data_IF_436348992961
#
_entry.id   IF_436348992961
#
_cell.length_a   1.000
_cell.length_b   1.000
_cell.length_c   1.000
_cell.angle_alpha   90.00
_cell.angle_beta   90.00
_cell.angle_gamma   90.00
#
_symmetry.space_group_name_H-M   'P 1'
#
loop_
_entity.id
_entity.type
_entity.pdbx_description
1 polymer ?
#
# COMPACT_ATOMS: atom_id res chain seq x y z
N UNK A 1 4.66 -0.16 5.37
CA UNK A 1 5.39 1.27 5.43
C UNK A 1 6.26 1.64 4.74
N UNK A 2 6.76 3.14 3.95
CA UNK A 2 7.42 3.09 2.77
C UNK A 2 8.32 4.76 3.93
N UNK A 3 9.32 4.93 3.63
CA UNK A 3 9.93 5.95 4.82
C UNK A 3 9.40 7.10 3.93
N UNK A 4 9.27 8.14 4.02
CA UNK A 4 9.77 9.36 3.57
C UNK A 4 8.25 9.59 2.65
N UNK A 5 7.12 8.30 2.55
CA UNK A 5 6.47 8.41 1.65
C UNK A 5 4.71 8.53 2.21
N UNK A 6 4.71 8.65 3.38
CA UNK A 6 3.87 9.03 4.13
C UNK A 6 4.39 8.31 5.61
N UNK A 7 2.97 8.26 6.59
CA UNK A 7 2.80 7.50 7.78
C UNK A 7 2.06 6.64 7.82
N UNK A 8 2.65 5.77 9.03
CA UNK A 8 1.04 4.51 8.84
C UNK A 8 1.91 4.02 10.70
N UNK A 9 0.59 3.50 10.70
CA UNK A 9 0.68 2.50 12.36
C UNK A 9 1.09 1.58 12.35
N UNK A 10 2.02 0.70 13.26
CA UNK A 10 2.73 -0.21 13.35
C UNK A 10 1.60 -1.64 12.88
N UNK A 11 1.60 -2.21 12.28
CA UNK A 11 0.74 -3.78 11.98
C UNK A 11 0.77 -4.55 13.01
N UNK A 12 2.02 -4.56 14.02
CA UNK A 12 2.27 -5.62 14.76
C UNK A 12 1.70 -4.19 16.61
N UNK A 13 0.71 -5.65 17.13
CA UNK A 13 -0.09 -5.04 17.96
C UNK A 13 0.83 -5.42 19.61
N UNK A 14 0.97 -4.21 20.16
CA UNK A 14 1.63 -3.38 21.66
C UNK A 14 1.01 -4.56 22.91
N UNK A 15 -0.42 -4.85 22.52
CA UNK A 15 -1.21 -5.51 23.59
C UNK A 15 -2.43 -6.18 23.05
N UNK A 16 -2.72 -7.06 23.25
CA UNK A 16 -3.54 -8.34 23.35
C UNK A 16 -4.94 -7.90 23.35
N UNK A 17 -5.26 -6.95 24.44
CA UNK A 17 -6.36 -6.68 24.72
C UNK A 17 -6.78 -5.41 24.01
N UNK A 18 -7.99 -5.43 23.20
CA UNK A 18 -7.92 -4.40 22.19
C UNK A 18 -8.15 -2.98 22.78
N UNK A 19 -8.56 -2.60 23.77
CA UNK A 19 -9.04 -1.20 24.63
C UNK A 19 -7.67 -0.75 24.89
N UNK A 20 -6.50 -1.43 25.34
CA UNK A 20 -5.36 -0.70 25.59
C UNK A 20 -4.87 -0.45 24.14
N UNK A 21 -4.75 -1.31 22.91
CA UNK A 21 -4.34 -1.37 21.39
C UNK A 21 -5.06 0.00 21.25
N UNK A 22 -6.34 0.39 21.22
CA UNK A 22 -6.72 1.56 20.75
C UNK A 22 -6.68 2.58 21.87
N UNK A 23 -5.90 2.46 22.96
CA UNK A 23 -5.44 3.85 23.86
C UNK A 23 -3.98 4.47 23.18
N UNK A 24 -3.46 3.46 22.55
CA UNK A 24 -1.76 3.39 22.39
C UNK A 24 -2.46 4.00 20.95
N UNK A 25 -2.66 3.38 19.96
CA UNK A 25 -3.14 3.99 18.71
C UNK A 25 -3.67 5.49 18.76
N UNK A 26 -4.38 5.83 19.22
CA UNK A 26 -5.21 6.99 19.51
C UNK A 26 -4.54 8.04 20.19
N UNK A 27 -3.21 7.65 20.90
CA UNK A 27 -2.34 8.54 21.60
C UNK A 27 -1.21 8.77 20.63
N UNK A 28 -0.95 7.91 19.83
CA UNK A 28 0.14 8.02 18.89
C UNK A 28 -0.26 8.71 17.37
N UNK A 29 -1.75 8.59 17.16
CA UNK A 29 -2.43 9.47 15.81
C UNK A 29 -2.42 11.29 16.55
N UNK A 30 -2.73 11.09 17.26
CA UNK A 30 -2.71 12.89 18.08
C UNK A 30 -1.70 13.35 17.92
N UNK A 31 -0.44 12.45 18.57
CA UNK A 31 1.03 12.63 18.33
C UNK A 31 1.68 13.34 17.39
N UNK A 32 1.29 12.06 16.57
CA UNK A 32 1.82 12.64 14.91
C UNK A 32 1.43 13.38 14.43
N UNK A 33 0.09 13.82 14.69
CA UNK A 33 -0.87 15.16 13.87
C UNK A 33 -0.45 16.06 14.59
N UNK A 34 -0.06 16.43 15.85
CA UNK A 34 0.06 17.49 16.27
C UNK A 34 1.70 18.09 16.23
N UNK A 35 2.86 16.56 16.42
CA UNK A 35 4.08 17.07 16.60
C UNK A 35 5.00 17.11 15.15
N UNK A 36 4.22 16.52 13.64
CA UNK A 36 4.67 16.20 12.48
C UNK A 36 3.89 16.79 11.14
N UNK A 37 2.27 16.31 11.20
CA UNK A 37 1.81 16.47 10.24
C UNK A 37 1.30 17.50 10.26
N UNK A 38 0.34 17.91 11.13
CA UNK A 38 -0.11 19.26 11.55
C UNK A 38 1.15 20.62 10.72
N UNK A 39 2.00 20.87 11.60
CA UNK A 39 3.50 21.48 11.23
C UNK A 39 4.00 21.52 10.08
N UNK A 40 3.93 20.73 9.54
CA UNK A 40 4.45 20.28 7.84
C UNK A 40 3.57 20.31 7.36
N UNK A 41 2.32 19.85 7.17
CA UNK A 41 1.26 21.05 6.32
C UNK A 41 1.47 22.16 5.58
N UNK A 42 1.42 22.86 7.14
CA UNK A 42 1.20 24.60 7.45
C UNK A 42 2.29 25.19 7.25
N UNK A 43 3.44 24.46 7.24
CA UNK A 43 4.75 25.51 6.95
C UNK A 43 5.13 25.70 5.49
N UNK A 44 3.91 26.22 4.70
CA UNK A 44 4.26 26.90 3.72
C UNK A 44 4.88 28.28 3.31
N UNK A 45 5.84 28.26 2.11
CA UNK A 45 7.00 29.06 1.81
C UNK A 45 6.11 30.13 1.07
N UNK A 46 6.53 31.50 0.33
CA UNK A 46 6.16 32.51 -0.03
C UNK A 46 5.46 32.05 -1.07
N UNK A 47 5.47 30.66 -1.99
CA UNK A 47 4.58 30.02 -2.76
C UNK A 47 3.36 29.58 -2.57
N UNK A 48 3.03 29.64 -1.43
CA UNK A 48 2.37 28.94 -0.43
C UNK A 48 1.51 27.47 -0.67
N UNK A 49 2.84 27.24 -0.59
CA UNK A 49 2.72 25.53 -0.18
C UNK A 49 4.06 24.91 0.74
N UNK A 50 3.72 24.04 1.56
CA UNK A 50 4.90 23.56 1.56
C UNK A 50 5.94 22.56 1.02
N UNK A 51 7.41 23.29 0.47
CA UNK A 51 8.16 22.09 0.31
C UNK A 51 8.29 20.26 0.84
N UNK A 52 8.04 20.18 1.93
CA UNK A 52 8.44 19.15 2.70
C UNK A 52 7.09 18.03 2.59
N UNK A 53 5.86 18.59 2.61
CA UNK A 53 5.05 18.42 2.11
C UNK A 53 4.87 17.45 0.90
N UNK A 54 5.43 18.20 -0.38
CA UNK A 54 5.08 17.85 -1.37
C UNK A 54 6.43 17.12 -1.36
N UNK A 55 7.36 16.59 -1.28
CA UNK A 55 7.96 15.51 -1.06
C UNK A 55 7.81 14.49 -0.60
N UNK A 56 7.07 13.99 0.03
CA UNK A 56 6.21 13.12 1.45
C UNK A 56 5.37 12.78 -0.33
N UNK A 57 4.94 13.68 -1.15
CA UNK A 57 3.65 13.36 -1.97
C UNK A 57 3.80 12.33 -2.63
N UNK A 58 5.52 13.18 -3.43
CA UNK A 58 6.53 12.94 -4.79
C UNK A 58 6.62 11.41 -4.21
N UNK A 59 7.17 11.13 -2.96
CA UNK A 59 7.54 9.96 -3.18
C UNK A 59 6.71 8.65 -3.07
N UNK A 60 5.77 8.84 -2.17
CA UNK A 60 4.21 8.39 -2.44
C UNK A 60 3.88 8.24 -3.74
N UNK A 61 3.74 8.71 -4.80
CA UNK A 61 4.02 8.74 -6.40
C UNK A 61 5.11 7.95 -6.82
N UNK A 62 6.30 7.88 -6.45
CA UNK A 62 7.14 7.66 -7.23
C UNK A 62 7.65 6.06 -6.17
N UNK A 63 7.28 5.78 -4.90
CA UNK A 63 7.47 4.51 -4.48
C UNK A 63 6.04 3.17 -4.16
N UNK A 64 5.08 4.27 -4.04
CA UNK A 64 4.03 3.16 -3.63
C UNK A 64 3.13 3.17 -4.91
N UNK A 65 2.68 4.02 -5.92
CA UNK A 65 1.53 3.88 -6.88
C UNK A 65 2.34 2.77 -8.32
N UNK A 66 3.20 2.88 -8.43
CA UNK A 66 3.40 1.59 -9.41
C UNK A 66 3.28 -0.05 -8.66
N UNK A 67 3.39 0.18 -7.59
CA UNK A 67 2.89 -1.20 -6.91
C UNK A 67 1.34 -1.24 -6.82
N UNK A 68 0.60 -0.62 -7.37
CA UNK A 68 -1.21 -0.62 -7.45
C UNK A 68 -1.64 0.03 -8.57
N UNK A 69 -0.85 -0.40 -10.18
CA UNK A 69 -1.14 -0.64 -11.21
C UNK A 69 -2.17 -1.24 -11.44
N UNK A 70 -3.56 -0.73 -12.46
CA UNK A 70 -4.24 -1.93 -13.18
C UNK A 70 -3.52 -2.76 -14.41
N UNK A 71 -2.44 -2.50 -14.58
CA UNK A 71 -1.55 -2.64 -15.60
C UNK A 71 -0.86 -4.44 -14.60
N UNK A 72 -0.31 -4.31 -13.45
CA UNK A 72 0.50 -4.82 -12.89
C UNK A 72 -0.60 -6.18 -12.40
N UNK A 73 -1.60 -5.46 -11.84
CA UNK A 73 -2.74 -6.36 -11.73
C UNK A 73 -3.24 -7.43 -12.61
N UNK A 74 -3.33 -7.31 -13.64
CA UNK A 74 -3.50 -7.71 -14.95
C UNK A 74 -2.58 -8.46 -15.29
N UNK A 75 -1.22 -8.10 -15.39
CA UNK A 75 -0.18 -9.27 -15.36
C UNK A 75 -0.49 -10.20 -14.53
N UNK A 76 -0.42 -9.97 -13.09
CA UNK A 76 -0.52 -11.15 -12.08
C UNK A 76 -2.12 -11.81 -12.41
N UNK A 77 -2.50 -11.39 -13.06
CA UNK A 77 -3.67 -12.29 -13.11
C UNK A 77 -3.89 -13.44 -14.34
N UNK A 78 -2.99 -12.86 -15.77
CA UNK A 78 -2.17 -13.64 -16.45
C UNK A 78 -1.45 -14.77 -16.32
N UNK A 79 -0.28 -14.51 -15.02
CA UNK A 79 0.39 -15.20 -15.33
C UNK A 79 0.48 -15.87 -13.93
N UNK A 80 -0.77 -15.92 -12.95
CA UNK A 80 -0.77 -16.92 -12.08
C UNK A 80 -2.05 -17.61 -12.20
N UNK A 81 -2.77 -17.39 -12.90
CA UNK A 81 -3.59 -18.09 -13.32
C UNK A 81 -4.29 -18.06 -15.10
N UNK A 82 -4.29 -17.15 -15.58
CA UNK A 82 -4.98 -17.31 -17.20
C UNK A 82 -3.92 -18.49 -18.02
N UNK A 83 -2.93 -17.78 -17.82
CA UNK A 83 -1.52 -18.71 -18.34
C UNK A 83 -1.40 -20.36 -18.15
N UNK A 84 -1.87 -20.43 -16.98
CA UNK A 84 -1.12 -21.98 -16.69
C UNK A 84 -3.20 -22.38 -16.82
N UNK A 85 -4.18 -21.73 -16.58
CA UNK A 85 -5.56 -22.53 -17.25
C UNK A 85 -5.32 -23.00 -18.32
N UNK A 86 -5.24 -21.82 -19.48
CA UNK A 86 -5.33 -22.18 -20.70
C UNK A 86 -4.31 -23.60 -21.13
N UNK A 87 -2.87 -23.39 -20.36
CA UNK A 87 -1.94 -24.76 -20.54
C UNK A 87 -2.91 -25.81 -20.48
N UNK A 88 -3.08 -26.10 -18.80
CA UNK A 88 -3.96 -27.24 -18.42
C UNK A 88 -5.28 -27.51 -19.18
N UNK A 89 -5.77 -26.48 -19.76
CA UNK A 89 -7.36 -26.73 -20.84
C UNK A 89 -6.84 -27.75 -21.75
N UNK A 90 -5.56 -27.18 -22.29
CA UNK A 90 -4.96 -27.52 -24.05
C UNK A 90 -4.53 -28.94 -23.43
N UNK A 91 -3.70 -29.49 -22.64
CA UNK A 91 -3.37 -30.76 -22.17
C UNK A 91 -4.75 -31.76 -21.83
N UNK A 92 -5.31 -31.05 -20.72
CA UNK A 92 -6.67 -32.13 -20.68
C UNK A 92 -7.79 -32.13 -22.07
N UNK A 93 -7.57 -30.94 -23.20
CA UNK A 93 -8.57 -31.62 -24.21
C UNK A 93 -7.58 -32.58 -25.12
N UNK A 94 -6.19 -32.61 -24.90
CA UNK A 94 -5.65 -33.86 -25.67
C UNK A 94 -6.26 -35.00 -25.23
N UNK A 95 -6.39 -36.03 -26.46
CA UNK A 95 -7.02 -37.49 -26.09
C UNK A 95 -8.30 -36.96 -25.82
N UNK A 96 -9.22 -36.41 -25.91
CA UNK A 96 -10.54 -36.48 -25.50
C UNK A 96 -10.75 -36.35 -24.30
N UNK A 97 -10.29 -35.45 -23.25
CA UNK A 97 -10.16 -35.45 -21.85
C UNK A 97 -10.00 -36.92 -21.30
N UNK A 98 -9.46 -38.05 -21.73
CA UNK A 98 -8.63 -38.92 -20.97
C UNK A 98 -7.79 -38.40 -20.05
N UNK A 99 -7.67 -37.37 -19.49
CA UNK A 99 -6.65 -36.63 -18.48
C UNK A 99 -7.31 -35.89 -17.63
N UNK A 100 -8.80 -35.65 -17.93
CA UNK A 100 -9.48 -34.58 -17.19
C UNK A 100 -10.17 -35.44 -15.77
#
# INVERSE_FOLDING_TARGET
YREGAGWALTEKRTYDEQRYQDQLDVATIYSLLENEIIPLYYAKNSKGYSPEWIQYIKNSLASIAPHYTMKRMITDYIDKFYSKEAKRKKELSEDNYKRA
#
